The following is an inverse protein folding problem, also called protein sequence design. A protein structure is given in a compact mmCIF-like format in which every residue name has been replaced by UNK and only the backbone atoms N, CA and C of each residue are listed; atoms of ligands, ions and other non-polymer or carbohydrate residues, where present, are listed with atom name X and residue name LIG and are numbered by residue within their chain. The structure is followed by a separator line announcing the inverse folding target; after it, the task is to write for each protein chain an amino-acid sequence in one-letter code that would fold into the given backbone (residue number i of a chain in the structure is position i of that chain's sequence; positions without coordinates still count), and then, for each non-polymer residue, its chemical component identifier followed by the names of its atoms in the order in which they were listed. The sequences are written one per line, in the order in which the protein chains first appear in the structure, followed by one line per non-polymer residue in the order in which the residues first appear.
data_IF_608863196694
#
_entry.id   IF_608863196694
#
_cell.length_a   1.000
_cell.length_b   1.000
_cell.length_c   1.000
_cell.angle_alpha   90.00
_cell.angle_beta   90.00
_cell.angle_gamma   90.00
#
_symmetry.space_group_name_H-M   'P 1'
#
loop_
_entity.id
_entity.type
_entity.pdbx_description
1 polymer ?
#
# COMPACT_ATOMS: atom_id res chain seq x y z
N UNK A 1 13.76 -21.30 -12.62
CA UNK A 1 13.72 -20.23 -11.99
C UNK A 1 13.93 -18.43 -12.31
N UNK A 2 12.60 -18.06 -12.01
CA UNK A 2 12.70 -16.35 -12.82
C UNK A 2 13.03 -15.51 -12.39
N UNK A 3 14.17 -15.56 -13.46
CA UNK A 3 14.63 -14.54 -13.73
C UNK A 3 13.91 -12.80 -13.44
N UNK A 4 14.21 -12.49 -12.10
CA UNK A 4 13.23 -11.44 -11.65
C UNK A 4 14.45 -9.86 -12.74
N UNK A 5 13.51 -9.05 -13.48
CA UNK A 5 13.46 -7.98 -14.16
C UNK A 5 14.29 -6.61 -13.17
N UNK A 6 14.51 -7.22 -11.69
CA UNK A 6 15.55 -6.30 -11.02
C UNK A 6 16.91 -6.81 -11.20
N UNK A 7 17.63 -7.51 -11.68
CA UNK A 7 18.79 -8.11 -12.39
C UNK A 7 19.18 -9.11 -11.24
N UNK A 8 18.79 -8.46 -10.05
CA UNK A 8 18.87 -9.94 -8.62
C UNK A 8 17.98 -10.25 -8.18
N UNK A 9 19.03 -12.05 -7.44
CA UNK A 9 17.99 -12.65 -7.05
C UNK A 9 17.17 -12.46 -5.85
N UNK A 10 16.11 -13.06 -5.95
CA UNK A 10 14.94 -12.55 -4.70
C UNK A 10 14.57 -13.87 -4.24
N UNK A 11 14.36 -14.39 -2.81
CA UNK A 11 14.11 -15.33 -2.06
C UNK A 11 12.88 -14.51 -1.17
N UNK A 12 11.85 -15.55 -0.73
CA UNK A 12 11.27 -15.19 -0.13
C UNK A 12 10.75 -16.65 1.49
N UNK A 13 11.49 -15.92 2.72
CA UNK A 13 11.64 -16.66 3.69
C UNK A 13 10.08 -16.61 4.34
N UNK A 14 9.40 -18.15 4.60
CA UNK A 14 8.21 -17.77 5.56
C UNK A 14 8.64 -17.86 6.95
N UNK A 15 8.13 -16.62 7.69
CA UNK A 15 8.13 -16.30 8.91
C UNK A 15 7.68 -17.18 9.96
N UNK A 16 8.39 -18.15 11.25
CA UNK A 16 7.61 -18.50 11.88
C UNK A 16 7.60 -18.44 13.23
N UNK A 17 6.33 -17.74 14.05
CA UNK A 17 6.55 -17.17 15.05
C UNK A 17 5.59 -17.84 16.19
N UNK A 18 6.23 -17.74 17.92
CA UNK A 18 5.98 -18.54 18.86
C UNK A 18 4.25 -17.98 18.93
N UNK A 19 3.68 -16.64 18.86
CA UNK A 19 2.23 -16.26 18.60
C UNK A 19 1.72 -17.01 16.89
N UNK A 20 0.34 -17.12 17.02
CA UNK A 20 -0.07 -17.13 15.78
C UNK A 20 -0.60 -16.11 15.55
N UNK A 21 0.02 -15.55 13.97
CA UNK A 21 -0.12 -14.02 13.62
C UNK A 21 -1.39 -14.08 12.85
N UNK A 22 -2.47 -13.57 12.39
CA UNK A 22 -3.83 -13.42 11.58
C UNK A 22 -3.01 -13.85 10.17
N UNK A 23 -2.25 -13.21 9.54
CA UNK A 23 -1.62 -13.71 8.18
C UNK A 23 0.06 -14.54 8.16
N UNK A 24 0.25 -15.10 6.64
CA UNK A 24 1.27 -15.57 6.57
C UNK A 24 2.51 -14.09 6.30
N UNK A 25 3.60 -14.24 7.23
CA UNK A 25 4.56 -13.07 6.59
C UNK A 25 5.90 -14.16 6.33
N UNK A 26 5.97 -13.08 5.35
CA UNK A 26 7.20 -14.13 4.30
C UNK A 26 8.56 -12.39 3.96
N UNK A 27 9.37 -12.98 4.83
CA UNK A 27 11.08 -11.94 4.59
C UNK A 27 11.44 -12.10 3.15
N UNK A 28 11.70 -10.50 2.40
CA UNK A 28 12.03 -10.66 0.98
C UNK A 28 13.41 -10.91 1.12
N UNK A 29 14.05 -11.99 1.35
CA UNK A 29 15.99 -11.97 0.78
C UNK A 29 15.87 -11.14 -0.84
N UNK A 30 16.47 -9.52 -0.88
CA UNK A 30 16.81 -9.05 -1.76
C UNK A 30 18.04 -8.19 -1.91
N UNK A 31 18.99 -8.49 -2.42
CA UNK A 31 20.45 -7.14 -2.25
C UNK A 31 20.18 -5.72 -2.54
N UNK A 32 18.95 -5.49 -3.04
CA UNK A 32 18.46 -4.44 -3.73
C UNK A 32 17.24 -3.95 -2.50
N UNK A 33 16.61 -4.51 -1.50
CA UNK A 33 15.76 -4.13 -0.60
C UNK A 33 16.48 -3.69 0.63
N UNK A 34 15.68 -2.66 2.17
CA UNK A 34 16.20 -2.94 3.28
C UNK A 34 16.17 -4.60 3.56
N UNK A 35 16.75 -4.68 4.29
CA UNK A 35 17.26 -5.88 5.38
C UNK A 35 16.34 -6.52 6.03
N UNK A 36 14.90 -5.54 6.20
CA UNK A 36 13.91 -5.60 7.09
C UNK A 36 12.81 -5.53 5.97
N UNK A 37 12.53 -6.03 4.90
CA UNK A 37 11.28 -6.52 4.18
C UNK A 37 10.92 -7.19 4.42
N UNK A 38 8.96 -7.06 4.21
CA UNK A 38 8.71 -8.29 4.41
C UNK A 38 7.23 -8.00 3.55
N UNK A 39 6.75 -9.49 3.13
CA UNK A 39 5.25 -9.49 2.44
C UNK A 39 4.65 -9.75 3.56
N UNK A 40 3.64 -9.49 3.60
CA UNK A 40 2.01 -9.67 4.72
C UNK A 40 0.99 -10.50 3.34
N UNK A 41 0.36 -11.54 3.79
CA UNK A 41 -0.34 -12.10 2.72
C UNK A 41 -1.57 -12.05 3.71
N UNK A 42 -2.18 -10.40 3.79
CA UNK A 42 -3.50 -9.76 4.30
C UNK A 42 -4.91 -10.12 3.48
N UNK A 43 -6.16 -11.02 3.87
CA UNK A 43 -6.61 -11.39 3.31
C UNK A 43 -7.76 -9.73 2.69
N UNK A 44 -7.40 -9.06 3.68
CA UNK A 44 -7.92 -7.82 3.44
C UNK A 44 -7.43 -6.53 2.32
N UNK A 45 -6.17 -6.98 2.35
CA UNK A 45 -5.56 -6.12 1.38
C UNK A 45 -5.64 -6.88 0.27
N UNK A 46 -4.97 -8.22 0.23
CA UNK A 46 -5.70 -8.87 -1.14
C UNK A 46 -6.80 -8.57 -1.70
N UNK A 47 -8.45 -8.33 -1.02
CA UNK A 47 -9.54 -8.03 -1.46
C UNK A 47 -9.47 -6.70 -2.33
N UNK A 48 -9.23 -5.39 -1.44
CA UNK A 48 -8.86 -4.44 -2.20
C UNK A 48 -7.77 -4.07 -3.48
N UNK A 49 -6.97 -4.83 -3.32
CA UNK A 49 -6.17 -5.26 -4.57
C UNK A 49 -6.54 -6.36 -5.72
N UNK A 50 -7.91 -6.84 -5.62
CA UNK A 50 -8.67 -7.46 -6.47
C UNK A 50 -9.81 -6.92 -6.93
N UNK A 51 -10.48 -6.30 -6.08
CA UNK A 51 -11.84 -6.20 -6.24
C UNK A 51 -12.26 -4.39 -6.21
N UNK A 52 -11.69 -3.87 -7.31
CA UNK A 52 -11.92 -2.49 -7.83
C UNK A 52 -12.92 -1.62 -7.89
N UNK A 53 -13.93 -2.01 -7.54
CA UNK A 53 -15.37 -1.58 -7.03
C UNK A 53 -15.37 -1.34 -5.75
N UNK A 54 -14.51 -1.94 -4.80
CA UNK A 54 -14.28 -1.25 -3.17
C UNK A 54 -14.18 -0.08 -3.36
N UNK A 55 -14.81 0.39 -2.44
CA UNK A 55 -14.81 2.17 -2.12
C UNK A 55 -15.37 2.03 -1.41
N UNK A 56 -15.00 3.97 -0.70
CA UNK A 56 -15.77 4.39 0.76
C UNK A 56 -15.73 3.21 1.49
N UNK A 57 -16.98 2.93 2.80
CA UNK A 57 -16.70 2.45 4.21
C UNK A 57 -16.14 1.60 3.72
N UNK A 58 -16.77 0.13 2.75
CA UNK A 58 -15.99 -0.89 2.80
C UNK A 58 -14.63 -1.02 2.73
N UNK A 59 -14.26 -0.19 1.96
CA UNK A 59 -12.87 -0.28 1.68
C UNK A 59 -12.19 0.56 2.73
N UNK A 60 -12.60 1.47 3.51
CA UNK A 60 -11.95 1.98 4.86
C UNK A 60 -11.81 0.99 5.88
N UNK A 61 -13.06 -0.14 6.00
CA UNK A 61 -12.85 -1.35 7.16
C UNK A 61 -11.89 -2.39 6.34
N UNK A 62 -11.57 -2.61 5.21
CA UNK A 62 -10.79 -3.45 4.86
C UNK A 62 -9.07 -2.76 5.11
N UNK A 63 -8.98 -1.69 4.72
CA UNK A 63 -8.06 -1.06 4.72
C UNK A 63 -7.57 -1.00 6.18
N UNK A 64 -8.27 -0.50 7.59
CA UNK A 64 -8.16 -0.35 8.40
C UNK A 64 -7.72 -1.99 9.13
N UNK A 65 -8.28 -3.53 8.81
CA UNK A 65 -7.97 -4.71 8.94
C UNK A 65 -7.03 -4.70 9.06
N UNK A 66 -6.26 -4.33 7.45
CA UNK A 66 -5.20 -4.70 6.83
C UNK A 66 -3.97 -4.26 7.65
N UNK A 67 -4.27 -2.72 8.17
CA UNK A 67 -3.03 -2.04 9.12
C UNK A 67 -3.10 -2.95 10.24
N UNK A 68 -4.26 -3.45 10.82
CA UNK A 68 -4.41 -3.80 12.41
C UNK A 68 -3.30 -5.34 11.62
N UNK A 69 -3.59 -5.83 10.96
CA UNK A 69 -2.50 -7.20 10.32
C UNK A 69 -0.96 -6.40 10.22
N UNK A 70 -0.75 -5.79 9.60
CA UNK A 70 0.76 -4.63 9.31
C UNK A 70 1.08 -4.52 11.18
N UNK A 71 0.08 -3.86 11.94
CA UNK A 71 0.57 -3.52 13.46
C UNK A 71 0.86 -4.80 14.22
N UNK A 72 0.10 -5.63 14.07
CA UNK A 72 0.55 -7.07 14.72
C UNK A 72 2.15 -7.83 14.08
N UNK A 73 1.89 -7.39 13.05
CA UNK A 73 3.19 -8.52 12.41
C UNK A 73 4.48 -7.47 12.87
N UNK A 74 4.33 -6.40 12.76
CA UNK A 74 5.54 -5.24 12.78
C UNK A 74 5.75 -5.16 14.48
N UNK A 75 5.04 -5.54 15.06
CA UNK A 75 5.44 -5.40 16.75
C UNK A 75 6.23 -6.67 17.22
N UNK A 76 5.88 -8.11 16.78
CA UNK A 76 6.34 -9.62 16.53
C UNK A 76 7.87 -9.70 15.65
N UNK A 77 7.77 -8.87 14.56
CA UNK A 77 9.28 -8.16 13.77
C UNK A 77 10.27 -7.50 14.25
N UNK A 78 10.01 -6.23 14.85
CA UNK A 78 10.55 -5.33 15.27
C UNK A 78 10.55 -4.94 17.04
N UNK A 79 12.08 -5.35 17.35
CA UNK A 79 12.24 -4.84 18.48
C UNK A 79 12.10 -3.90 19.32
N UNK A 80 12.88 -2.74 18.33
CA UNK A 80 12.80 -0.92 18.50
C UNK A 80 11.24 -0.97 18.57
N UNK A 81 10.23 -1.72 18.10
CA UNK A 81 9.06 -1.53 18.49
C UNK A 81 7.91 -1.90 19.44
N UNK A 82 8.46 -3.31 19.52
CA UNK A 82 8.27 -3.73 21.22
C UNK A 82 8.67 -3.27 22.03
N UNK A 83 9.41 -2.71 22.22
CA UNK A 83 10.33 -1.83 23.18
C UNK A 83 10.13 -0.11 23.23
N UNK A 84 8.94 0.47 22.38
CA UNK A 84 8.53 1.49 22.55
C UNK A 84 7.44 1.51 23.75
N UNK A 85 7.37 3.17 23.91
CA UNK A 85 6.45 3.59 24.78
C UNK A 85 5.34 4.07 24.02
N UNK A 86 4.18 3.48 24.06
CA UNK A 86 2.85 4.61 23.44
C UNK A 86 3.12 5.95 22.98
N UNK A 87 3.67 6.81 23.82
CA UNK A 87 4.40 8.41 24.26
C UNK A 87 5.21 8.46 22.74
N UNK A 88 5.76 7.60 22.15
CA UNK A 88 7.26 7.83 21.49
C UNK A 88 6.83 7.49 20.36
N UNK A 89 5.84 6.95 19.97
CA UNK A 89 4.92 5.87 18.16
C UNK A 89 4.63 7.41 17.86
N UNK A 90 4.63 7.90 16.97
CA UNK A 90 4.28 8.56 15.72
C UNK A 90 3.77 8.32 14.61
N UNK A 91 2.44 8.58 13.91
CA UNK A 91 2.31 8.38 12.70
C UNK A 91 2.75 9.19 12.17
N UNK A 92 3.44 9.47 11.03
CA UNK A 92 3.54 10.52 10.07
C UNK A 92 2.81 10.37 8.91
N UNK A 93 1.29 11.17 8.48
CA UNK A 93 0.30 10.97 7.55
C UNK A 93 0.91 11.65 6.36
N UNK A 94 1.39 11.00 5.22
CA UNK A 94 1.23 11.29 3.32
C UNK A 94 -0.01 12.13 3.55
N UNK A 95 -0.47 12.83 3.46
CA UNK A 95 -1.75 13.43 3.27
C UNK A 95 -1.81 13.65 1.19
N UNK A 96 -3.23 13.47 0.96
CA UNK A 96 -4.31 13.02 1.64
C UNK A 96 -4.94 11.65 1.55
N UNK A 97 -3.88 10.79 0.53
CA UNK A 97 -3.81 8.98 0.31
C UNK A 97 -4.22 8.34 1.41
N UNK A 98 -2.66 8.88 2.70
CA UNK A 98 -2.25 7.60 3.54
C UNK A 98 -3.49 8.12 4.46
N UNK A 99 -4.43 9.04 4.86
CA UNK A 99 -5.60 9.16 5.47
C UNK A 99 -6.85 8.10 5.93
N UNK A 100 -6.60 7.13 4.11
CA UNK A 100 -7.14 6.19 4.55
C UNK A 100 -6.57 4.83 4.40
N UNK A 101 -5.62 4.48 4.98
CA UNK A 101 -5.21 3.25 5.55
C UNK A 101 -5.31 2.76 7.17
N UNK A 102 -6.16 4.20 7.84
CA UNK A 102 -6.60 4.24 8.97
C UNK A 102 -6.11 3.44 10.03
N UNK A 103 -4.27 3.72 9.90
CA UNK A 103 -3.57 3.32 10.80
C UNK A 103 -3.77 3.95 12.59
N UNK A 104 -3.93 4.90 12.66
CA UNK A 104 -4.59 5.18 14.11
C UNK A 104 -5.70 4.14 14.57
N UNK A 105 -6.74 4.61 13.61
CA UNK A 105 -7.88 3.33 14.46
C UNK A 105 -7.54 1.97 14.56
N UNK A 106 -6.41 1.48 13.50
CA UNK A 106 -5.91 0.24 13.81
C UNK A 106 -5.17 0.11 14.72
N UNK A 107 -3.99 1.38 15.13
CA UNK A 107 -3.38 1.27 16.49
C UNK A 107 -4.03 1.14 17.44
N UNK A 108 -5.48 1.79 17.50
CA UNK A 108 -5.96 1.98 18.59
C UNK A 108 -7.11 0.41 18.91
N UNK A 109 -7.09 0.27 17.71
CA UNK A 109 -7.90 -1.78 17.98
C UNK A 109 -6.65 -2.76 18.15
N UNK A 110 -5.16 -2.29 18.52
CA UNK A 110 -4.41 -3.37 18.61
C UNK A 110 -3.81 -3.20 20.37
N UNK A 111 -3.89 -1.87 20.40
CA UNK A 111 -3.31 -1.17 21.52
C UNK A 111 -3.92 -0.69 22.31
N UNK A 112 -5.40 -0.16 22.32
CA UNK A 112 -6.14 0.26 23.18
C UNK A 112 -5.71 1.89 23.49
N UNK A 113 -5.28 2.28 22.51
CA UNK A 113 -4.55 3.89 22.81
C UNK A 113 -4.22 4.22 21.26
N UNK A 114 -4.16 6.09 21.15
CA UNK A 114 -4.11 6.69 20.40
C UNK A 114 -1.99 6.58 19.87
N UNK A 115 -1.54 6.90 18.32
CA UNK A 115 -0.44 7.08 18.53
C UNK A 115 -0.52 9.14 18.50
N UNK A 116 0.65 9.59 18.56
CA UNK A 116 1.42 11.03 18.15
C UNK A 116 0.45 10.77 16.48
N UNK A 117 0.33 12.24 16.48
CA UNK A 117 0.33 12.14 14.30
C UNK A 117 0.65 13.69 14.13
N UNK A 118 1.94 13.19 13.27
CA UNK A 118 2.13 14.56 12.14
C UNK A 118 1.54 14.43 10.59
N UNK A 119 1.12 15.51 10.50
CA UNK A 119 0.97 15.69 8.71
C UNK A 119 1.68 15.84 7.90
N UNK A 120 1.96 15.86 7.10
CA UNK A 120 2.46 16.25 5.67
C UNK A 120 1.88 16.12 4.24
N UNK A 121 1.56 16.96 3.86
CA UNK A 121 1.22 17.55 2.66
C UNK A 121 1.90 17.83 1.36
N UNK A 122 2.12 16.57 0.37
CA UNK A 122 2.94 16.74 -0.84
C UNK A 122 1.69 16.69 -1.66
N UNK A 123 2.27 17.95 -2.63
CA UNK A 123 1.48 18.33 -3.87
C UNK A 123 2.89 17.29 -5.00
N UNK A 124 2.29 17.03 -5.86
CA UNK A 124 2.79 16.60 -7.09
C UNK A 124 2.56 17.17 -8.73
N UNK A 125 3.49 17.89 -8.93
CA UNK A 125 3.63 18.47 -10.26
C UNK A 125 4.45 18.06 -11.62
N UNK A 126 3.65 17.53 -12.51
CA UNK A 126 4.28 16.97 -13.51
C UNK A 126 5.28 18.24 -14.69
N UNK A 127 6.64 17.71 -14.31
CA UNK A 127 7.51 18.38 -14.87
C UNK A 127 8.12 17.82 -16.31
N UNK A 128 8.73 18.50 -17.01
CA UNK A 128 9.12 18.15 -18.81
C UNK A 128 10.16 17.03 -18.04
N UNK A 129 11.30 16.43 -16.85
CA UNK A 129 11.55 15.72 -15.97
C UNK A 129 10.87 14.49 -15.38
N UNK A 130 9.72 14.64 -15.85
CA UNK A 130 8.58 13.40 -14.70
C UNK A 130 7.76 14.02 -13.81
N UNK A 131 7.62 13.65 -12.16
CA UNK A 131 7.08 13.84 -11.78
C UNK A 131 7.73 14.54 -10.72
N UNK A 132 7.61 15.66 -10.18
CA UNK A 132 8.49 16.44 -9.18
C UNK A 132 7.32 16.90 -8.04
N UNK A 133 7.87 16.31 -6.73
CA UNK A 133 7.19 16.37 -5.77
C UNK A 133 7.19 17.68 -4.63
N UNK A 134 6.11 18.70 -4.34
CA UNK A 134 6.51 19.95 -3.13
C UNK A 134 5.66 19.66 -1.98
N UNK A 135 6.15 19.99 -1.02
CA UNK A 135 5.75 19.98 0.14
C UNK A 135 5.27 21.30 0.29
N UNK A 136 3.87 20.92 0.90
CA UNK A 136 2.49 21.53 0.38
C UNK A 136 2.22 22.33 2.49
N UNK A 137 2.13 21.38 3.20
CA UNK A 137 1.85 21.22 4.68
C UNK A 137 3.01 20.44 5.45
N UNK A 138 3.34 21.10 6.28
CA UNK A 138 3.84 20.26 7.38
C UNK A 138 3.54 20.78 8.92
N UNK A 139 3.03 19.77 9.71
CA UNK A 139 3.03 19.94 11.06
C UNK A 139 3.23 18.64 11.74
N UNK A 140 4.15 18.98 12.57
CA UNK A 140 4.91 18.48 13.39
C UNK A 140 4.64 18.73 15.28
N UNK A 141 3.85 19.22 15.42
CA UNK A 141 3.56 19.40 16.80
C UNK A 141 3.55 18.69 17.80
N UNK A 142 2.72 16.83 17.62
CA UNK A 142 2.44 15.96 17.55
C UNK A 142 3.94 14.69 18.22
N UNK A 143 5.22 15.66 17.96
CA UNK A 143 6.32 14.91 17.29
C UNK A 143 7.32 14.58 18.84
N UNK A 144 7.41 13.76 19.12
CA UNK A 144 8.32 13.74 20.67
C UNK A 144 10.01 13.39 20.01
N UNK A 145 10.32 13.55 20.89
CA UNK A 145 11.57 13.21 21.41
C UNK A 145 12.03 11.62 20.69
N UNK A 146 12.84 10.90 20.11
CA UNK A 146 13.61 9.94 19.56
C UNK A 146 12.37 9.12 19.56
N UNK A 147 11.53 9.62 18.56
CA UNK A 147 10.38 9.03 17.40
C UNK A 147 10.50 7.68 17.28
N UNK A 148 9.50 6.19 17.21
CA UNK A 148 9.35 5.30 16.31
C UNK A 148 8.51 6.11 15.76
N UNK A 149 8.69 6.11 13.82
CA UNK A 149 7.78 6.79 13.27
C UNK A 149 7.04 5.56 12.41
N UNK A 150 5.72 5.48 12.72
CA UNK A 150 4.55 5.00 11.34
C UNK A 150 4.44 5.63 10.27
N UNK A 151 4.63 5.09 9.07
CA UNK A 151 4.06 5.77 7.70
C UNK A 151 3.17 4.45 7.10
N UNK A 152 1.95 4.89 6.81
CA UNK A 152 1.11 4.35 5.74
C UNK A 152 0.82 4.99 4.67
N UNK A 153 1.70 4.45 3.80
CA UNK A 153 1.09 5.20 1.69
C UNK A 153 0.94 4.16 1.02
N UNK A 154 0.62 3.95 -0.27
CA UNK A 154 0.88 3.78 -1.45
C UNK A 154 1.87 4.03 -2.14
N UNK A 155 2.88 3.48 -2.73
CA UNK A 155 4.43 3.31 -2.72
C UNK A 155 4.35 2.83 -4.03
N UNK A 156 4.52 4.00 -5.43
CA UNK A 156 5.23 3.44 -6.63
C UNK A 156 6.37 3.16 -6.66
N UNK A 157 6.90 4.68 -7.14
CA UNK A 157 8.26 5.54 -7.26
C UNK A 157 8.95 5.85 -6.15
N UNK A 158 7.78 5.76 -4.81
CA UNK A 158 8.51 6.12 -3.76
C UNK A 158 9.34 7.59 -3.87
N UNK A 159 8.86 8.44 -4.81
CA UNK A 159 9.76 9.86 -4.41
C UNK A 159 8.99 11.10 -3.74
N UNK A 160 7.33 10.67 -3.13
CA UNK A 160 7.01 11.18 -2.32
C UNK A 160 7.09 10.52 -0.87
N UNK A 161 7.41 9.32 -0.55
CA UNK A 161 7.48 9.19 1.00
C UNK A 161 9.41 9.21 1.20
N UNK A 162 10.05 9.73 0.18
CA UNK A 162 11.57 9.79 0.54
C UNK A 162 11.40 11.32 1.05
N UNK A 163 10.94 11.86 0.49
CA UNK A 163 10.25 13.86 0.82
C UNK A 163 9.74 13.95 2.01
N UNK A 164 9.10 12.83 2.22
CA UNK A 164 8.65 13.17 3.79
C UNK A 164 8.73 12.35 4.67
N UNK A 165 10.24 11.19 4.77
CA UNK A 165 11.23 10.49 5.53
C UNK A 165 12.09 12.21 5.66
N UNK A 166 12.43 12.52 4.95
CA UNK A 166 13.73 13.42 4.80
C UNK A 166 13.59 14.99 5.90
N UNK A 167 11.67 15.50 5.30
CA UNK A 167 11.62 16.72 6.66
C UNK A 167 11.09 15.68 7.97
N UNK A 168 10.94 14.53 8.30
CA UNK A 168 10.90 14.03 9.46
C UNK A 168 11.63 14.33 10.30
N UNK A 169 13.06 13.66 9.41
CA UNK A 169 14.14 13.29 9.90
C UNK A 169 15.22 14.88 10.33
N UNK A 170 14.83 15.60 9.88
CA UNK A 170 14.90 16.94 9.90
C UNK A 170 14.27 17.70 11.37
N UNK A 171 12.85 16.85 11.10
CA UNK A 171 12.33 18.03 12.26
C UNK A 171 12.73 16.79 13.67
N UNK A 172 13.10 15.24 13.75
CA UNK A 172 13.44 14.54 14.81
C UNK A 172 14.58 13.86 14.26
N UNK A 173 15.86 14.55 14.36
CA UNK A 173 16.89 14.07 13.93
C UNK A 173 17.41 12.82 14.58
N UNK A 174 17.23 12.69 15.96
CA UNK A 174 16.83 11.15 16.86
C UNK A 174 15.86 10.09 16.76
N UNK A 175 15.02 10.03 15.18
CA UNK A 175 14.23 8.69 15.29
C UNK A 175 14.87 7.97 15.29
N UNK A 176 14.63 6.62 15.89
CA UNK A 176 15.01 5.61 16.29
C UNK A 176 15.00 4.58 15.30
N UNK A 177 13.50 4.53 14.75
CA UNK A 177 13.30 3.71 13.47
C UNK A 177 12.16 4.47 12.51
N UNK A 178 12.17 3.70 11.65
CA UNK A 178 11.06 4.07 10.92
C UNK A 178 10.42 2.50 10.47
N UNK A 179 8.77 3.00 10.25
CA UNK A 179 8.50 1.32 10.02
C UNK A 179 7.10 2.00 9.11
N UNK A 180 7.56 1.37 7.49
CA UNK A 180 6.69 2.25 6.51
C UNK A 180 5.85 0.86 6.29
N UNK A 181 4.75 1.06 6.03
CA UNK A 181 3.61 0.25 5.54
C UNK A 181 2.62 0.28 4.14
N UNK A 182 2.75 -0.20 3.12
CA UNK A 182 2.16 -0.22 2.11
C UNK A 182 0.54 -1.62 1.66
N UNK A 183 -0.42 -1.08 1.20
CA UNK A 183 -1.13 -1.90 0.51
C UNK A 183 -0.54 -2.49 -0.59
N UNK A 184 -0.24 -1.42 -1.54
CA UNK A 184 0.64 -1.58 -3.02
C UNK A 184 1.38 -0.31 -2.48
N UNK A 185 3.32 -1.31 -2.64
CA UNK A 185 4.02 -0.89 -2.96
C UNK A 185 5.11 -1.51 -3.97
N UNK A 186 5.43 -0.52 -4.85
CA UNK A 186 6.50 -1.52 -5.53
C UNK A 186 7.88 -1.43 -5.41
N UNK A 187 8.36 -2.56 -5.96
CA UNK A 187 10.13 -2.33 -6.63
C UNK A 187 11.12 -1.36 -6.24
N UNK A 188 10.79 -0.36 -7.20
CA UNK A 188 11.72 0.99 -7.31
C UNK A 188 11.05 1.55 -5.78
N UNK A 189 10.44 1.60 -5.41
CA UNK A 189 9.50 2.53 -3.97
C UNK A 189 10.51 1.93 -2.93
N UNK A 190 10.69 0.63 -3.10
CA UNK A 190 11.16 -0.03 -2.09
C UNK A 190 12.80 0.01 -2.01
N UNK A 191 13.54 -0.17 -2.87
CA UNK A 191 14.82 0.06 -3.18
C UNK A 191 14.95 2.00 -3.35
N UNK A 192 14.24 2.89 -3.28
CA UNK A 192 14.43 3.97 -3.21
C UNK A 192 14.57 4.01 -1.38
N UNK A 193 13.93 3.36 -0.71
CA UNK A 193 13.76 3.52 1.08
C UNK A 193 14.87 2.40 1.41
N UNK A 194 15.71 1.85 0.76
CA UNK A 194 16.73 1.57 1.22
C UNK A 194 17.83 2.40 0.64
N UNK A 195 17.80 3.48 0.26
CA UNK A 195 18.63 4.27 -0.38
C UNK A 195 18.46 4.97 0.49
N UNK A 196 17.39 5.78 1.27
CA UNK A 196 16.97 7.13 2.64
C UNK A 196 17.77 6.24 3.57
N UNK A 197 17.90 5.15 3.63
CA UNK A 197 18.47 3.85 4.94
C UNK A 197 19.86 4.48 5.03
N UNK A 198 20.11 4.01 4.05
CA UNK A 198 22.11 3.78 3.60
C UNK A 198 22.24 5.07 3.87
N UNK A 199 21.56 6.28 3.70
CA UNK A 199 21.83 7.97 3.37
C UNK A 199 21.73 8.41 4.73
N UNK A 200 20.79 7.86 5.56
CA UNK A 200 20.23 8.31 6.82
C UNK A 200 21.13 7.57 8.28
N UNK A 201 21.47 6.50 7.60
CA UNK A 201 21.44 5.58 8.84
C UNK A 201 20.29 5.39 9.60
N UNK A 202 19.34 5.43 10.09
CA UNK A 202 18.44 5.28 10.51
C UNK A 202 17.16 4.26 9.89
N UNK A 203 17.22 3.10 10.82
CA UNK A 203 16.34 1.76 10.35
C UNK A 203 15.36 1.98 9.82
N UNK A 204 15.05 1.46 8.64
CA UNK A 204 13.85 1.73 8.01
C UNK A 204 13.37 -0.17 7.53
N UNK A 205 12.18 -0.44 8.29
CA UNK A 205 11.19 -1.69 8.06
C UNK A 205 9.94 -1.06 7.03
N UNK A 206 9.90 -1.80 6.24
CA UNK A 206 8.74 -2.30 4.71
C UNK A 206 8.20 -3.51 4.97
N UNK A 207 7.07 -2.98 5.31
CA UNK A 207 5.95 -3.89 5.10
C UNK A 207 4.96 -3.64 4.39
N UNK A 208 4.85 -4.84 3.16
CA UNK A 208 3.85 -4.97 2.08
C UNK A 208 2.80 -5.65 1.52
N UNK A 209 2.00 -5.53 1.45
CA UNK A 209 0.53 -6.86 1.05
C UNK A 209 0.57 -7.31 0.28
N UNK A 210 0.56 -8.59 0.22
CA UNK A 210 0.51 -9.76 -0.47
C UNK A 210 1.59 -9.85 -1.79
N UNK A 211 2.24 -8.62 -1.93
CA UNK A 211 3.08 -8.66 -3.33
C UNK A 211 4.33 -7.27 -3.14
N UNK A 212 5.23 -7.43 -3.62
CA UNK A 212 5.76 -6.07 -4.00
C UNK A 212 5.95 -6.27 -5.50
N UNK A 213 5.15 -4.90 -6.22
CA UNK A 213 4.50 -4.91 -7.28
C UNK A 213 5.57 -4.35 -8.45
N UNK A 214 5.57 -4.80 -9.36
CA UNK A 214 6.80 -3.93 -10.56
C UNK A 214 6.00 -2.89 -11.04
N UNK A 215 6.64 -1.79 -11.19
CA UNK A 215 5.85 -0.38 -11.47
C UNK A 215 6.38 -0.33 -13.14
N UNK A 216 4.98 -0.15 -13.86
CA UNK A 216 5.29 0.51 -14.96
C UNK A 216 5.88 1.71 -15.42
N UNK A 217 6.22 1.70 -16.43
CA UNK A 217 6.90 3.18 -16.97
C UNK A 217 6.06 4.61 -17.52
N UNK A 218 5.09 4.15 -16.42
CA UNK A 218 4.27 5.60 -16.25
C UNK A 218 4.43 6.10 -15.25
N UNK A 219 5.10 4.90 -14.27
CA UNK A 219 5.56 5.58 -13.10
C UNK A 219 4.25 5.06 -12.05
N UNK A 220 3.42 5.22 -12.06
CA UNK A 220 2.53 4.59 -10.98
C UNK A 220 1.75 3.35 -11.29
N UNK A 221 1.45 2.62 -11.97
CA UNK A 221 0.58 1.72 -12.36
C UNK A 221 1.87 0.37 -11.75
N UNK A 222 0.45 -0.15 -11.29
CA UNK A 222 1.08 -1.63 -10.52
C UNK A 222 0.52 -3.04 -10.54
N UNK A 223 1.08 -3.44 -11.78
CA UNK A 223 0.11 -4.22 -12.19
C UNK A 223 0.37 -6.01 -11.30
N UNK A 224 -0.70 -7.09 -11.10
CA UNK A 224 0.11 -8.01 -10.60
C UNK A 224 0.67 -8.98 -11.43
N UNK A 225 0.72 -9.11 -12.74
CA UNK A 225 1.93 -9.87 -13.50
C UNK A 225 2.65 -9.00 -14.23
N UNK A 226 3.11 -7.77 -13.59
CA UNK A 226 4.15 -7.20 -13.91
C UNK A 226 5.40 -8.19 -13.92
N UNK A 227 6.64 -8.52 -15.10
CA UNK A 227 7.47 -9.47 -14.68
C UNK A 227 8.43 -9.04 -13.18
N UNK A 228 8.18 -7.63 -13.09
CA UNK A 228 9.15 -7.74 -11.57
C UNK A 228 8.34 -7.57 -10.20
N UNK A 229 7.05 -7.84 -10.84
CA UNK A 229 6.55 -8.26 -9.31
C UNK A 229 6.61 -9.81 -9.03
N UNK A 230 6.92 -9.85 -7.54
CA UNK A 230 7.52 -10.66 -6.28
C UNK A 230 6.40 -10.60 -5.77
N UNK A 231 5.92 -12.05 -5.72
CA UNK A 231 4.40 -12.62 -5.73
C UNK A 231 4.37 -14.01 -5.44
N UNK A 232 4.33 -14.97 -4.27
CA UNK A 232 4.27 -15.78 -4.11
C UNK A 232 3.00 -16.08 -4.99
N UNK A 233 3.52 -17.71 -5.75
CA UNK A 233 2.23 -18.80 -6.53
C UNK A 233 0.73 -18.95 -6.36
N UNK A 234 0.75 -18.74 -5.25
CA UNK A 234 -0.75 -18.49 -4.65
C UNK A 234 -1.60 -17.74 -4.69
N UNK A 235 -0.73 -16.42 -4.37
CA UNK A 235 -1.42 -15.03 -4.61
C UNK A 235 -1.42 -14.87 -6.11
N UNK A 236 -0.05 -14.90 -6.86
CA UNK A 236 -0.31 -14.86 -8.56
C UNK A 236 -1.35 -15.53 -9.14
N UNK A 237 -1.21 -16.76 -9.14
CA UNK A 237 -2.83 -18.05 -9.27
C UNK A 237 -4.21 -17.24 -9.46
N UNK A 238 -4.12 -16.28 -7.72
CA UNK A 238 -5.07 -15.79 -7.59
C UNK A 238 -5.56 -14.31 -8.36
N UNK A 239 -4.46 -13.98 -8.82
CA UNK A 239 -4.41 -13.08 -9.47
C UNK A 239 -4.79 -13.02 -10.94
N UNK A 240 -4.29 -14.41 -11.48
CA UNK A 240 -4.28 -14.73 -12.91
C UNK A 240 -6.22 -15.39 -12.90
N UNK A 241 -6.34 -15.73 -11.83
CA UNK A 241 -7.94 -16.09 -11.26
C UNK A 241 -9.19 -15.10 -12.07
N UNK A 242 -8.67 -13.67 -10.88
CA UNK A 242 -9.01 -12.79 -10.79
C UNK A 242 -9.64 -11.56 -12.26
N UNK A 243 -7.94 -11.15 -12.83
CA UNK A 243 -8.07 -10.33 -14.13
C UNK A 243 -8.09 -11.14 -14.99
N UNK A 244 -7.68 -12.83 -15.58
CA UNK A 244 -6.79 -13.18 -16.53
C UNK A 244 -5.06 -12.64 -16.84
N UNK A 245 -4.67 -12.85 -17.75
CA UNK A 245 -3.00 -13.01 -17.94
C UNK A 245 -3.51 -11.56 -18.82
N UNK A 246 -3.66 -11.22 -19.24
CA UNK A 246 -3.84 -9.66 -20.44
C UNK A 246 -3.79 -8.33 -19.77
N UNK A 247 -5.15 -8.40 -18.51
CA UNK A 247 -5.58 -7.45 -17.72
C UNK A 247 -4.57 -7.27 -16.28
N UNK A 248 -4.28 -8.39 -15.82
CA UNK A 248 -3.38 -8.42 -14.81
C UNK A 248 -1.94 -8.29 -15.53
N UNK A 249 -1.72 -8.36 -16.42
CA UNK A 249 -0.42 -7.35 -16.81
C UNK A 249 -0.36 -6.03 -16.92
N UNK A 250 -1.60 -5.26 -17.66
CA UNK A 250 -1.99 -3.65 -17.52
C UNK A 250 -2.59 -2.90 -16.84
N UNK A 251 -3.37 -3.86 -15.95
CA UNK A 251 -4.22 -2.56 -14.98
C UNK A 251 -3.39 -2.83 -13.86
N UNK A 252 -3.35 -1.40 -12.94
CA UNK A 252 -2.90 -1.22 -11.74
C UNK A 252 -4.20 -1.93 -10.66
N UNK A 253 -3.00 -2.86 -10.06
CA UNK A 253 -3.45 -3.29 -8.67
C UNK A 253 -4.55 -2.80 -7.57
N UNK A 254 -3.79 -1.25 -7.27
CA UNK A 254 -4.55 -0.71 -6.24
C UNK A 254 -5.29 0.34 -6.84
N UNK A 255 -5.55 0.46 -7.94
CA UNK A 255 -6.12 1.57 -8.93
C UNK A 255 -5.69 3.16 -8.36
N UNK A 256 -7.03 3.96 -8.53
CA UNK A 256 -7.05 5.58 -7.76
C UNK A 256 -7.31 4.81 -6.62
N UNK A 257 -6.19 4.97 -6.07
CA UNK A 257 -6.57 4.81 -4.42
C UNK A 257 -7.09 6.05 -3.43
N UNK A 258 -6.62 7.55 -3.83
CA UNK A 258 -7.01 8.73 -3.75
C UNK A 258 -8.62 8.59 -3.92
N UNK A 259 -9.36 8.12 -5.17
CA UNK A 259 -10.17 8.57 -5.66
C UNK A 259 -11.72 7.36 -5.20
N UNK A 260 -11.04 6.36 -5.49
CA UNK A 260 -11.58 5.40 -4.14
C UNK A 260 -12.00 5.24 -3.08
N UNK A 261 -11.94 6.69 -2.66
CA UNK A 261 -11.83 7.19 -1.40
C UNK A 261 -12.49 8.53 -0.94
N UNK A 262 -12.36 9.94 -1.97
CA UNK A 262 -12.47 10.35 -1.59
C UNK A 262 -13.71 11.39 -2.76
N UNK A 263 -13.92 10.38 -4.00
CA UNK A 263 -14.84 10.44 -4.61
C UNK A 263 -15.31 9.06 -5.53
N UNK A 264 -15.70 8.25 -4.26
CA UNK A 264 -16.09 6.50 -5.33
C UNK A 264 -17.24 6.52 -5.95
N UNK A 265 -18.06 7.55 -6.25
CA UNK A 265 -18.64 7.55 -7.50
C UNK A 265 -18.31 8.19 -8.62
N UNK A 266 -17.41 9.07 -8.77
CA UNK A 266 -16.65 9.03 -9.79
C UNK A 266 -16.01 7.60 -10.35
N UNK A 267 -14.97 7.26 -9.49
CA UNK A 267 -13.92 6.27 -9.86
C UNK A 267 -14.83 4.91 -10.00
N UNK A 268 -16.02 4.55 -9.71
CA UNK A 268 -16.85 3.75 -10.27
C UNK A 268 -17.62 4.08 -11.29
N UNK A 269 -17.51 5.51 -11.42
CA UNK A 269 -18.23 5.46 -12.87
C UNK A 269 -16.78 5.68 -14.45
N UNK A 270 -16.41 5.82 -13.78
CA UNK A 270 -14.39 5.92 -14.47
C UNK A 270 -13.94 4.64 -14.77
N UNK A 271 -13.86 3.58 -13.89
CA UNK A 271 -14.54 1.91 -13.70
C UNK A 271 -15.12 1.12 -14.63
N UNK A 272 -16.58 1.34 -14.90
CA UNK A 272 -17.44 1.47 -15.70
C UNK A 272 -16.99 1.42 -17.14
N UNK A 273 -16.93 3.07 -17.17
CA UNK A 273 -16.70 3.44 -18.65
C UNK A 273 -15.53 2.73 -19.17
N UNK A 274 -14.32 1.91 -17.83
CA UNK A 274 -12.92 1.50 -18.58
C UNK A 274 -13.69 0.03 -19.33
N UNK A 275 -14.23 -0.42 -18.30
CA UNK A 275 -15.13 -1.98 -18.88
C UNK A 275 -15.62 -1.62 -20.04
N UNK A 276 -16.42 -0.59 -20.09
CA UNK A 276 -16.84 -0.78 -21.59
C UNK A 276 -16.22 -0.58 -22.75
N UNK A 277 -14.98 0.14 -22.69
CA UNK A 277 -13.78 0.22 -23.85
C UNK A 277 -13.52 -1.05 -24.08
N UNK A 278 -12.84 -1.83 -22.69
CA UNK A 278 -12.09 -3.03 -22.91
C UNK A 278 -13.47 -4.11 -23.44
N UNK A 279 -14.65 -4.44 -22.90
CA UNK A 279 -15.39 -4.87 -23.53
C UNK A 279 -15.81 -4.86 -25.34
N UNK A 280 -15.61 -3.72 -25.74
CA UNK A 280 -16.04 -3.22 -27.28
C UNK A 280 -14.36 -3.68 -28.05
N UNK A 281 -13.57 -3.76 -27.58
CA UNK A 281 -12.16 -3.80 -27.87
C UNK A 281 -11.93 -5.91 -27.59
N UNK A 282 -12.16 -6.12 -26.39
CA UNK A 282 -11.49 -7.41 -26.57
C UNK A 282 -12.08 -8.64 -27.26
N UNK A 283 -11.63 -9.45 -27.71
CA UNK A 283 -11.07 -10.75 -28.75
C UNK A 283 -11.41 -11.69 -28.03
N UNK A 284 -10.91 -11.94 -26.82
CA UNK A 284 -10.92 -13.15 -25.86
C UNK A 284 -12.12 -13.34 -24.90
N UNK A 285 -12.71 -14.34 -24.99
CA UNK A 285 -14.25 -14.95 -23.96
C UNK A 285 -13.67 -14.67 -22.64
N UNK A 286 -12.76 -15.01 -21.61
CA UNK A 286 -12.01 -14.73 -20.62
C UNK A 286 -12.10 -12.97 -20.40
N UNK A 287 -11.29 -13.03 -20.88
CA UNK A 287 -11.04 -10.96 -20.84
C UNK A 287 -12.46 -10.63 -20.21
N UNK A 288 -13.45 -11.08 -21.71
CA UNK A 288 -14.87 -10.77 -21.51
C UNK A 288 -15.46 -11.02 -20.21
N UNK A 289 -15.86 -11.92 -19.72
CA UNK A 289 -15.91 -12.78 -18.81
C UNK A 289 -15.89 -11.53 -17.89
N UNK A 290 -14.19 -11.70 -17.43
CA UNK A 290 -13.82 -11.11 -16.03
C UNK A 290 -14.36 -9.63 -16.15
N UNK A 291 -13.94 -8.92 -17.37
CA UNK A 291 -14.71 -7.63 -17.29
C UNK A 291 -16.04 -7.40 -17.23
N UNK A 292 -16.60 -8.18 -17.64
CA UNK A 292 -18.11 -7.97 -17.67
C UNK A 292 -18.46 -8.34 -16.08
N UNK A 293 -17.62 -8.93 -15.35
CA UNK A 293 -18.29 -9.13 -13.26
C UNK A 293 -17.73 -7.57 -13.07
N UNK A 294 -16.17 -7.24 -13.04
CA UNK A 294 -15.72 -6.01 -12.89
C UNK A 294 -17.01 -5.09 -13.20
N UNK A 295 -17.51 -5.18 -13.82
CA UNK A 295 -18.67 -4.04 -14.53
C UNK A 295 -19.48 -4.04 -13.73
N UNK A 296 -20.19 -5.25 -13.39
CA UNK A 296 -21.53 -5.45 -13.00
C UNK A 296 -21.49 -5.18 -11.78
N UNK A 297 -20.03 -5.65 -10.90
CA UNK A 297 -19.79 -4.95 -9.39
C UNK A 297 -19.72 -3.62 -9.04
N UNK A 298 -19.46 -3.26 -10.21
CA UNK A 298 -19.04 -1.48 -10.23
C UNK A 298 -20.63 -0.72 -10.05
N UNK A 299 -21.32 -1.24 -11.42
CA UNK A 299 -22.78 -0.90 -11.22
C UNK A 299 -23.26 -1.33 -9.99
N UNK A 300 -23.14 -2.11 -9.46
CA UNK A 300 -23.83 -2.51 -8.12
C UNK A 300 -23.59 -1.78 -6.85
N UNK A 301 -22.30 -1.25 -6.84
CA UNK A 301 -21.89 -0.54 -5.90
C UNK A 301 -22.10 0.98 -6.13
N UNK A 302 -22.19 1.27 -7.84
CA UNK A 302 -22.48 2.81 -8.05
C UNK A 302 -24.05 3.00 -7.47
N UNK A 303 -24.84 1.66 -8.02
CA UNK A 303 -26.66 1.71 -7.45
C UNK A 303 -26.54 2.01 -5.79
N UNK A 304 -25.57 1.60 -4.55
CA UNK A 304 -25.99 2.11 -3.44
C UNK A 304 -25.30 3.00 -2.99
N UNK A 305 -24.27 3.54 -3.99
CA UNK A 305 -24.18 5.27 -3.45
C UNK A 305 -24.88 6.09 -4.02
N UNK A 306 -25.67 5.66 -4.43
CA UNK A 306 -26.48 6.47 -5.23
C UNK A 306 -27.97 6.79 -4.14
N UNK A 307 -28.35 5.70 -3.62
CA UNK A 307 -28.90 5.57 -2.64
C UNK A 307 -29.34 6.70 -1.18
N UNK A 308 -30.66 6.77 -0.97
CA UNK A 308 -30.95 7.58 -0.01
C UNK A 308 -30.11 7.83 1.32
N UNK A 309 -29.43 8.39 2.14
CA UNK A 309 -28.33 7.91 3.28
C UNK A 309 -29.76 7.30 4.53
N UNK A 310 -29.20 6.23 4.79
CA UNK A 310 -30.31 5.77 5.59
C UNK A 310 -29.43 5.06 6.88
N UNK A 311 -29.85 5.79 8.08
CA UNK A 311 -29.03 5.09 9.63
C UNK A 311 -29.15 3.51 9.18
N UNK A 312 -27.63 2.59 9.05
CA UNK A 312 -27.84 1.10 9.36
C UNK A 312 -27.85 1.03 10.68
N UNK A 313 -29.34 -0.25 11.17
CA UNK A 313 -29.61 -0.64 12.45
C UNK A 313 -28.73 -1.94 13.24
#
# INVERSE_FOLDING_TARGET
MNESPIGAPVTLHEMVFRKALPCRVLRVDCSLFPTDTYILESQSALRILLEPWLVGGSLAVLARQSSVDFLRVAYETCEVFRDSKVETITEVVPMAGALYYGLAEAFESVFGETPNRCFVGARRRHTPTGWATELAYKNFEAMPSSPLVLIGDTIATGGTIEKIISVTLERAPDTRAILVYSIAGGVTGVIRLRRVRERTGVPICVFLSNAVFGVDSNGTDMPWLHPATIVTPENRAKAVSSYGSDLGRRWCSVWDWGERAKQPTKHLRDLIRRCDMELNTCTDDRTRRVVGHIREQAVQALGNWSGLLALRR
#
